data_IF_389051244181
#
_entry.id   IF_389051244181
#
_cell.length_a   1.000
_cell.length_b   1.000
_cell.length_c   1.000
_cell.angle_alpha   90.00
_cell.angle_beta   90.00
_cell.angle_gamma   90.00
#
_symmetry.space_group_name_H-M   'P 1'
#
loop_
_entity.id
_entity.type
_entity.pdbx_description
1 polymer ?
#
# COMPACT_ATOMS: atom_id res chain seq x y z
N UNK A 1 -14.79 4.93 -5.94
CA UNK A 1 -14.53 4.62 -4.62
C UNK A 1 -15.00 3.08 -4.61
N UNK A 2 -16.72 2.12 -5.02
CA UNK A 2 -16.56 1.07 -5.03
C UNK A 2 -15.44 -0.24 -5.42
N UNK A 3 -15.03 0.29 -6.76
CA UNK A 3 -14.24 -0.52 -7.24
C UNK A 3 -13.38 -0.61 -6.80
N UNK A 4 -12.45 0.03 -6.21
CA UNK A 4 -11.12 0.78 -5.33
C UNK A 4 -11.70 -0.59 -3.71
N UNK A 5 -12.82 -0.28 -3.24
CA UNK A 5 -12.91 -0.87 -1.97
C UNK A 5 -13.14 -2.62 -2.82
N UNK A 6 -13.72 -2.57 -3.84
CA UNK A 6 -13.79 -4.13 -4.11
C UNK A 6 -12.30 -4.73 -4.42
N UNK A 7 -11.07 -3.67 -5.09
CA UNK A 7 -10.30 -4.32 -5.32
C UNK A 7 -9.40 -4.22 -3.96
N UNK A 8 -9.66 -3.84 -2.90
CA UNK A 8 -8.76 -3.27 -1.37
C UNK A 8 -9.52 -5.02 -0.80
N UNK A 9 -10.91 -5.60 -0.99
CA UNK A 9 -11.32 -6.73 -0.88
C UNK A 9 -11.01 -8.00 -1.13
N UNK A 10 -10.81 -7.90 -2.23
CA UNK A 10 -10.68 -9.38 -3.48
C UNK A 10 -9.14 -9.40 -3.88
N UNK A 11 -8.37 -8.67 -3.74
CA UNK A 11 -6.85 -8.25 -4.16
C UNK A 11 -5.57 -9.72 -3.65
N UNK A 12 -5.73 -10.13 -2.37
CA UNK A 12 -5.34 -10.94 -2.13
C UNK A 12 -6.19 -12.63 -2.22
N UNK A 13 -8.04 -12.21 -1.95
CA UNK A 13 -8.15 -14.00 -2.75
C UNK A 13 -9.04 -14.05 -4.25
N UNK A 14 -8.75 -13.01 -5.02
CA UNK A 14 -8.94 -13.63 -6.06
C UNK A 14 -7.44 -13.45 -6.94
N UNK A 15 -6.50 -14.42 -6.41
CA UNK A 15 -5.35 -14.66 -6.97
C UNK A 15 -5.05 -15.52 -8.07
N UNK A 16 -4.18 -14.95 -8.95
CA UNK A 16 -3.25 -15.93 -10.09
C UNK A 16 -2.38 -16.40 -9.78
N UNK A 17 -2.39 -18.28 -10.29
CA UNK A 17 -1.04 -18.56 -9.89
C UNK A 17 0.10 -17.81 -10.88
N UNK A 18 0.89 -17.61 -9.87
CA UNK A 18 2.10 -17.17 -10.73
C UNK A 18 2.33 -15.37 -11.49
N UNK A 19 1.15 -14.63 -10.71
CA UNK A 19 1.42 -13.82 -10.22
C UNK A 19 2.12 -13.12 -9.02
N UNK A 20 3.03 -12.27 -9.25
CA UNK A 20 3.38 -11.76 -7.51
C UNK A 20 3.18 -10.43 -7.11
N UNK A 21 2.45 -9.95 -8.54
CA UNK A 21 1.99 -8.75 -7.65
C UNK A 21 0.47 -8.43 -8.88
N UNK A 22 -1.11 -7.79 -7.90
CA UNK A 22 -1.77 -7.43 -8.81
C UNK A 22 -2.33 -5.40 -8.24
N UNK A 23 -2.34 -5.27 -9.73
CA UNK A 23 -2.49 -4.01 -9.70
C UNK A 23 -4.21 -3.23 -9.62
N UNK A 24 -3.97 -2.05 -9.13
CA UNK A 24 -5.57 -1.39 -9.77
C UNK A 24 -4.43 0.07 -9.88
N UNK A 25 -5.69 0.78 -10.90
CA UNK A 25 -5.26 1.72 -11.22
C UNK A 25 -6.29 2.83 -11.35
N UNK A 26 -5.77 4.24 -10.13
CA UNK A 26 -6.58 5.53 -9.72
C UNK A 26 -7.16 6.15 -11.09
N UNK A 27 -8.16 6.78 -10.71
CA UNK A 27 -8.54 7.67 -11.88
C UNK A 27 -7.46 9.02 -11.70
N UNK A 28 -6.67 8.72 -11.33
CA UNK A 28 -5.56 10.16 -11.46
C UNK A 28 -4.07 8.85 -12.18
N UNK A 29 -4.22 7.96 -12.46
CA UNK A 29 -2.95 7.16 -12.82
C UNK A 29 -2.45 6.61 -12.36
N UNK A 30 -2.25 6.67 -10.85
CA UNK A 30 -1.61 5.97 -9.90
C UNK A 30 -2.28 5.02 -9.59
N UNK A 31 -1.14 4.12 -9.29
CA UNK A 31 -1.16 2.46 -9.56
C UNK A 31 -1.07 2.06 -7.59
N UNK A 32 -2.33 1.44 -7.47
CA UNK A 32 -2.39 0.53 -6.31
C UNK A 32 -1.53 -0.81 -6.32
N UNK A 33 -0.79 -1.67 -5.22
CA UNK A 33 -0.40 -2.46 -5.84
C UNK A 33 -0.75 -3.17 -4.54
N UNK A 34 -1.00 -4.91 -4.50
CA UNK A 34 -0.82 -5.95 -4.00
C UNK A 34 0.36 -6.90 -4.18
N UNK A 35 1.03 -7.19 -3.19
CA UNK A 35 2.65 -7.85 -3.70
C UNK A 35 2.35 -8.82 -3.01
N UNK A 36 2.33 -10.16 -3.69
CA UNK A 36 2.47 -11.63 -2.70
C UNK A 36 4.13 -11.80 -2.89
N UNK A 37 4.73 -12.05 -1.74
CA UNK A 37 5.81 -12.17 -1.27
C UNK A 37 6.06 -13.38 0.18
N UNK A 38 6.78 -13.86 -0.20
CA UNK A 38 6.95 -15.12 0.99
C UNK A 38 5.67 -15.64 1.50
N UNK A 39 4.82 -15.89 0.49
CA UNK A 39 3.51 -16.76 0.73
C UNK A 39 2.26 -15.28 1.82
N UNK A 40 2.73 -14.19 1.75
CA UNK A 40 2.00 -13.18 2.31
C UNK A 40 2.00 -12.20 1.88
N UNK A 41 0.65 -11.37 1.60
CA UNK A 41 -0.09 -10.65 1.09
C UNK A 41 0.57 -8.85 1.29
N UNK A 42 0.93 -7.95 0.59
CA UNK A 42 2.47 -6.91 1.07
C UNK A 42 1.20 -5.76 0.40
N UNK A 43 1.05 -4.46 1.44
CA UNK A 43 1.05 -3.09 0.72
C UNK A 43 2.17 -2.22 1.34
N UNK A 44 2.52 -1.64 0.42
CA UNK A 44 3.25 -0.70 0.67
C UNK A 44 3.25 1.19 1.31
N UNK A 45 3.46 1.40 2.21
CA UNK A 45 2.95 2.72 2.72
C UNK A 45 2.50 3.83 1.65
N UNK A 46 3.34 4.15 0.24
CA UNK A 46 3.11 4.77 -0.71
C UNK A 46 1.69 4.10 -1.30
N UNK A 47 1.56 3.17 -1.22
CA UNK A 47 -0.13 2.50 -1.96
C UNK A 47 -0.94 3.28 -0.84
N UNK A 48 -0.96 2.81 0.66
CA UNK A 48 -1.68 2.94 1.33
C UNK A 48 -2.37 4.68 1.26
N UNK A 49 -1.26 5.78 1.19
CA UNK A 49 -1.15 7.14 1.19
C UNK A 49 -2.54 7.32 -0.76
N UNK A 50 -1.72 6.90 -1.69
CA UNK A 50 -2.38 6.98 -2.80
C UNK A 50 -4.01 6.87 -2.29
N UNK A 51 -4.33 5.47 -1.52
CA UNK A 51 -5.48 4.91 -1.29
C UNK A 51 -6.45 6.09 -0.55
N UNK A 52 -5.98 6.95 0.83
CA UNK A 52 -6.37 7.85 1.47
C UNK A 52 -6.80 9.00 0.47
N UNK A 53 -5.69 9.04 -0.11
CA UNK A 53 -5.74 10.39 -0.93
C UNK A 53 -7.00 10.55 -1.77
N UNK A 54 -6.47 9.51 -2.57
CA UNK A 54 -8.00 9.12 -3.64
C UNK A 54 -9.71 9.22 -2.81
N UNK A 55 -9.58 8.35 -1.80
CA UNK A 55 -10.69 8.61 -0.84
C UNK A 55 -10.94 9.53 -0.57
N UNK A 56 -10.16 10.97 0.09
CA UNK A 56 -10.51 11.97 0.67
C UNK A 56 -11.34 12.83 -0.31
N UNK A 57 -10.37 12.65 -1.79
CA UNK A 57 -10.91 13.75 -3.14
C UNK A 57 -12.57 13.27 -3.40
N UNK A 58 -12.22 11.80 -3.57
CA UNK A 58 -13.88 11.28 -3.78
C UNK A 58 -15.17 11.88 -2.86
N UNK A 59 -14.51 11.95 -1.23
CA UNK A 59 -15.74 13.03 -0.63
C UNK A 59 -15.41 14.27 -1.06
N UNK A 60 -15.18 14.84 -1.77
CA UNK A 60 -15.14 16.35 -2.17
C UNK A 60 -14.08 17.06 -1.26
N UNK A 61 -13.23 16.02 -0.23
CA UNK A 61 -12.58 16.87 0.58
C UNK A 61 -11.12 17.45 -0.13
N UNK A 62 -10.98 18.57 -0.33
CA UNK A 62 -9.72 18.93 -0.38
C UNK A 62 -8.40 19.15 -0.16
N UNK A 63 -7.48 18.48 -0.04
CA UNK A 63 -5.90 18.24 0.32
C UNK A 63 -5.13 19.49 0.12
N UNK A 64 -5.51 20.61 0.99
CA UNK A 64 -4.79 21.63 1.03
C UNK A 64 -2.98 21.48 1.56
N UNK A 65 -2.97 20.40 2.01
CA UNK A 65 -1.20 20.62 2.67
C UNK A 65 -0.65 18.90 2.40
N UNK A 66 -0.75 18.61 0.83
CA UNK A 66 -0.32 16.91 1.35
C UNK A 66 0.53 16.37 1.87
N UNK A 67 1.54 17.43 2.62
CA UNK A 67 2.85 16.76 3.32
C UNK A 67 2.28 16.32 4.42
N UNK A 68 1.31 17.12 5.37
CA UNK A 68 0.41 17.05 6.55
C UNK A 68 0.18 15.59 6.60
N UNK A 69 -0.77 15.70 5.29
CA UNK A 69 -1.65 14.69 5.40
C UNK A 69 -0.98 13.28 5.20
N UNK A 70 -0.37 13.08 4.28
CA UNK A 70 1.21 11.98 4.35
C UNK A 70 1.49 11.58 5.78
N UNK A 71 2.21 12.98 6.44
CA UNK A 71 2.30 12.58 8.22
C UNK A 71 1.46 11.99 9.03
N UNK A 72 0.69 12.50 9.04
CA UNK A 72 -0.51 11.79 9.52
C UNK A 72 -0.76 10.46 9.54
N UNK A 73 -0.61 9.76 7.96
CA UNK A 73 -0.90 8.54 7.81
C UNK A 73 0.04 7.79 8.24
N UNK A 74 1.69 8.31 8.01
CA UNK A 74 2.41 7.69 8.71
C UNK A 74 2.34 7.31 9.96
N UNK A 75 2.16 8.02 10.55
CA UNK A 75 1.92 8.83 11.92
C UNK A 75 1.11 7.50 12.18
N UNK A 76 -0.44 7.13 11.87
CA UNK A 76 -0.98 6.00 12.06
C UNK A 76 -0.62 4.66 11.74
N UNK A 77 0.37 4.55 10.95
CA UNK A 77 0.72 3.10 10.59
C UNK A 77 1.67 3.16 11.54
N UNK A 78 2.52 4.26 12.23
CA UNK A 78 3.71 3.65 13.37
C UNK A 78 3.49 2.70 13.58
N UNK A 79 1.81 2.58 14.75
CA UNK A 79 1.16 1.51 15.42
C UNK A 79 1.31 0.29 15.10
N UNK A 80 1.31 0.14 13.95
CA UNK A 80 1.87 -1.27 13.21
C UNK A 80 3.16 -1.76 13.48
N UNK A 81 3.62 -2.96 14.31
CA UNK A 81 4.64 -3.96 14.79
C UNK A 81 5.35 -4.38 13.48
N UNK A 82 6.75 -4.27 13.37
CA UNK A 82 7.27 -4.94 12.48
C UNK A 82 7.51 -6.54 13.00
N UNK A 83 7.47 -7.34 12.27
CA UNK A 83 7.22 -9.18 12.78
C UNK A 83 5.47 -9.39 13.01
N UNK A 84 4.90 -8.57 13.50
CA UNK A 84 3.08 -8.99 13.56
C UNK A 84 2.29 -8.20 12.45
N UNK A 85 2.50 -6.82 12.18
CA UNK A 85 1.87 -6.20 11.17
C UNK A 85 2.55 -5.75 9.70
N UNK A 86 3.74 -5.82 9.77
CA UNK A 86 4.88 -5.28 8.98
C UNK A 86 5.92 -6.30 8.67
N UNK A 87 6.87 -5.59 7.47
CA UNK A 87 8.14 -6.25 7.45
C UNK A 87 9.01 -5.33 7.59
N UNK A 88 10.06 -5.00 8.14
CA UNK A 88 10.71 -4.00 8.24
C UNK A 88 12.13 -4.45 7.33
N UNK A 89 11.97 -4.20 5.95
CA UNK A 89 12.97 -4.49 5.47
C UNK A 89 14.44 -3.45 5.37
N UNK A 90 15.47 -4.09 5.28
CA UNK A 90 16.63 -3.37 5.49
C UNK A 90 16.96 -2.65 3.61
N UNK A 91 17.50 -1.31 3.70
CA UNK A 91 18.02 -1.10 2.36
C UNK A 91 18.90 -2.30 1.41
N UNK A 92 18.09 -2.24 0.02
CA UNK A 92 18.30 -2.94 -1.15
C UNK A 92 18.16 -4.56 -0.67
N UNK A 93 17.11 -4.88 0.36
CA UNK A 93 16.52 -6.06 0.32
C UNK A 93 15.96 -6.46 -1.19
N UNK A 94 16.02 -7.97 -1.10
CA UNK A 94 15.53 -8.61 -2.17
C UNK A 94 14.11 -8.30 -2.34
N UNK A 95 13.45 -8.07 -1.48
CA UNK A 95 11.96 -7.16 -1.45
C UNK A 95 12.06 -6.18 -1.76
N UNK A 96 12.44 -4.99 -1.10
CA UNK A 96 12.84 -3.74 -2.03
C UNK A 96 13.07 -3.74 -3.46
N UNK A 97 14.11 -4.28 -3.77
CA UNK A 97 14.26 -4.79 -5.07
C UNK A 97 12.90 -4.65 -5.74
N UNK A 98 12.46 -5.78 -6.01
CA UNK A 98 11.26 -6.36 -6.58
C UNK A 98 10.61 -5.22 -6.45
N UNK A 99 9.96 -4.49 -5.34
CA UNK A 99 8.95 -3.37 -5.03
C UNK A 99 9.68 -1.93 -6.08
N UNK A 100 10.57 -1.92 -6.05
CA UNK A 100 11.56 -1.01 -6.54
C UNK A 100 11.19 -0.92 -8.01
N UNK A 101 11.66 -1.94 -8.92
CA UNK A 101 11.18 -2.44 -10.19
C UNK A 101 10.07 -2.43 -10.33
N UNK A 102 8.91 -2.60 -10.03
CA UNK A 102 7.50 -2.94 -9.82
C UNK A 102 6.95 -1.57 -9.70
N UNK A 103 7.87 -0.18 -9.42
CA UNK A 103 7.28 0.94 -8.75
C UNK A 103 6.12 1.00 -7.94
N UNK A 104 6.34 0.07 -6.88
CA UNK A 104 5.72 0.09 -5.83
C UNK A 104 5.95 1.27 -4.78
N UNK A 105 7.34 1.66 -4.77
CA UNK A 105 8.01 1.81 -3.99
C UNK A 105 9.17 3.00 -4.85
N UNK A 106 9.27 3.87 -4.32
CA UNK A 106 10.24 5.15 -5.08
C UNK A 106 11.68 5.44 -4.79
N UNK A 107 11.90 4.41 -3.19
CA UNK A 107 13.15 4.43 -3.05
C UNK A 107 13.79 2.99 -2.41
N UNK A 108 15.10 2.32 -2.09
CA UNK A 108 15.34 1.09 -1.54
C UNK A 108 15.81 1.27 -0.17
N UNK A 109 15.44 2.76 0.24
CA UNK A 109 16.10 2.77 1.96
C UNK A 109 14.97 1.87 2.90
N UNK A 110 15.32 1.51 3.79
CA UNK A 110 15.06 0.81 4.94
C UNK A 110 13.81 1.23 5.13
N UNK A 111 12.54 0.54 4.96
CA UNK A 111 11.03 0.97 5.19
C UNK A 111 10.46 0.14 5.60
N UNK A 112 9.07 -0.04 6.12
CA UNK A 112 7.80 -1.41 6.62
C UNK A 112 7.48 -0.82 5.08
N UNK A 113 7.32 -2.23 5.38
CA UNK A 113 6.39 -2.96 3.87
C UNK A 113 4.57 -3.83 4.81
N UNK A 114 3.39 -3.26 4.73
CA UNK A 114 2.62 -3.61 6.09
C UNK A 114 2.31 -5.24 5.24
N UNK A 115 1.34 -6.41 5.82
CA UNK A 115 0.96 -6.87 5.82
C UNK A 115 -0.43 -6.63 5.51
N UNK A 116 -1.30 -6.42 4.32
CA UNK A 116 -2.80 -6.90 4.12
C UNK A 116 -3.54 -6.30 4.86
N UNK A 117 -3.35 -7.94 5.16
CA UNK A 117 -4.29 -8.01 6.45
C UNK A 117 -4.51 -6.83 7.72
N UNK A 118 -3.38 -6.83 7.96
CA UNK A 118 -2.69 -5.89 9.23
C UNK A 118 -3.64 -4.53 8.89
N UNK A 119 -3.94 -4.20 8.03
CA UNK A 119 -4.42 -3.01 7.66
C UNK A 119 -5.65 -2.69 7.31
N UNK A 120 -6.38 -1.71 8.45
CA UNK A 120 -7.64 -1.89 8.20
C UNK A 120 -8.17 -1.20 7.08
N UNK A 121 -8.97 -1.92 5.97
CA UNK A 121 -9.17 -1.07 4.60
C UNK A 121 -10.33 -0.69 4.86
N UNK A 122 -11.31 -0.92 5.31
CA UNK A 122 -12.31 -0.43 5.74
C UNK A 122 -12.08 1.03 6.39
N UNK A 123 -11.15 1.09 7.46
CA UNK A 123 -10.93 2.99 7.58
C UNK A 123 -9.86 3.56 6.68
N UNK A 124 -9.89 2.95 6.18
CA UNK A 124 -8.41 3.37 4.64
C UNK A 124 -9.45 4.16 4.16
#
# INVERSE_FOLDING_TARGET
LESLRGFLRTAPTSWVPGMSIRTYQLPNKEIISCVLWRDLFHITGTDIVRVLTHRFECFGRRIVHTKKFEEGIFSDLRALKPGVDATLEEPRSPFLKFLYEHGTVRTQKKQKVFFWFSVDHDRL
#
